data_IF_814173921484
#
_entry.id   IF_814173921484
#
_cell.length_a   1.000
_cell.length_b   1.000
_cell.length_c   1.000
_cell.angle_alpha   90.00
_cell.angle_beta   90.00
_cell.angle_gamma   90.00
#
_symmetry.space_group_name_H-M   'P 1'
#
loop_
_entity.id
_entity.type
_entity.pdbx_description
1 polymer ?
#
# COMPACT_ATOMS: atom_id res chain seq x y z
N UNK A 1 -18.25 -11.75 -10.90
CA UNK A 1 -18.47 -11.00 -10.23
C UNK A 1 -19.44 -8.99 -10.75
N UNK A 2 -20.42 -9.43 -9.90
CA UNK A 2 -21.79 -8.74 -9.78
C UNK A 2 -22.59 -8.09 -8.73
N UNK A 3 -21.95 -7.35 -7.75
CA UNK A 3 -22.80 -6.94 -6.40
C UNK A 3 -22.21 -5.64 -6.47
N UNK A 4 -23.03 -5.10 -6.03
CA UNK A 4 -22.65 -3.22 -5.60
C UNK A 4 -22.09 -3.38 -4.21
N UNK A 5 -21.26 -2.17 -3.83
CA UNK A 5 -21.16 -2.09 -2.78
C UNK A 5 -22.33 -1.57 -2.00
N UNK A 6 -21.98 -2.12 -0.68
CA UNK A 6 -23.74 -2.03 0.38
C UNK A 6 -23.28 -0.39 1.00
N UNK A 7 -24.72 0.27 0.40
CA UNK A 7 -25.05 1.63 0.56
C UNK A 7 -25.73 1.32 2.32
N UNK A 8 -25.54 2.19 3.26
CA UNK A 8 -26.21 2.28 4.47
C UNK A 8 -27.59 1.91 4.23
N UNK A 9 -28.41 1.93 3.33
CA UNK A 9 -29.68 1.38 3.16
C UNK A 9 -29.88 0.19 3.14
N UNK A 10 -29.11 -0.69 2.37
CA UNK A 10 -28.74 -1.91 2.66
C UNK A 10 -28.31 -2.95 3.88
N UNK A 11 -27.94 -1.78 4.87
CA UNK A 11 -27.66 -2.77 6.35
C UNK A 11 -29.30 -2.39 7.24
N UNK A 12 -29.74 -1.49 6.87
CA UNK A 12 -31.39 -1.11 7.13
C UNK A 12 -32.51 -2.65 6.73
N UNK A 13 -32.14 -2.45 5.55
CA UNK A 13 -33.13 -3.58 4.83
C UNK A 13 -32.57 -5.40 5.57
N UNK A 14 -31.13 -5.06 5.63
CA UNK A 14 -30.80 -6.29 6.29
C UNK A 14 -31.21 -6.72 8.02
N UNK A 15 -31.40 -5.65 8.77
CA UNK A 15 -31.14 -5.41 9.64
C UNK A 15 -33.05 -5.65 10.37
N UNK A 16 -33.69 -5.24 9.29
CA UNK A 16 -35.61 -5.61 9.17
C UNK A 16 -35.75 -6.86 8.43
N UNK A 17 -35.17 -7.44 7.36
CA UNK A 17 -35.12 -8.85 7.32
C UNK A 17 -34.81 -9.66 8.32
N UNK A 18 -33.39 -9.63 9.02
CA UNK A 18 -32.52 -10.00 10.29
C UNK A 18 -34.19 -10.76 11.15
N UNK A 19 -35.00 -9.71 11.19
CA UNK A 19 -35.96 -9.54 12.48
C UNK A 19 -37.10 -11.03 11.36
N UNK A 20 -37.22 -10.55 10.51
CA UNK A 20 -38.36 -11.28 10.18
C UNK A 20 -38.13 -13.10 9.92
N UNK A 21 -36.30 -13.12 9.42
CA UNK A 21 -35.93 -14.32 9.18
C UNK A 21 -35.96 -15.20 10.64
N UNK A 22 -35.81 -14.57 11.42
CA UNK A 22 -35.44 -15.12 12.71
C UNK A 22 -36.77 -15.31 13.74
N UNK A 23 -38.09 -14.26 13.45
CA UNK A 23 -39.02 -14.49 13.97
C UNK A 23 -40.38 -15.18 13.34
N UNK A 24 -40.01 -14.96 12.42
CA UNK A 24 -41.36 -15.64 11.73
C UNK A 24 -41.67 -17.32 11.72
N UNK A 25 -40.99 -18.27 12.13
CA UNK A 25 -41.22 -19.49 12.06
C UNK A 25 -40.49 -20.20 12.87
N UNK A 26 -40.49 -19.09 14.24
CA UNK A 26 -39.48 -19.69 15.40
C UNK A 26 -37.90 -19.96 15.17
N UNK A 27 -37.20 -20.38 15.93
CA UNK A 27 -35.91 -20.14 16.38
C UNK A 27 -35.27 -21.15 15.39
N UNK A 28 -35.73 -22.14 15.28
CA UNK A 28 -35.56 -23.27 15.13
C UNK A 28 -35.63 -23.99 13.16
N UNK A 29 -36.84 -23.41 13.03
CA UNK A 29 -37.14 -22.63 11.82
C UNK A 29 -36.58 -22.07 10.77
N UNK A 30 -36.58 -20.88 11.30
CA UNK A 30 -36.19 -20.03 10.28
C UNK A 30 -34.50 -20.11 10.20
N UNK A 31 -33.61 -20.30 10.86
CA UNK A 31 -32.36 -21.11 10.63
C UNK A 31 -31.96 -21.54 9.83
N UNK A 32 -33.17 -22.82 9.35
CA UNK A 32 -32.87 -23.58 8.57
C UNK A 32 -33.44 -23.18 6.91
N UNK A 33 -33.97 -22.36 7.04
CA UNK A 33 -34.19 -22.02 5.71
C UNK A 33 -33.12 -20.99 5.18
N UNK A 34 -32.55 -20.28 6.14
CA UNK A 34 -31.80 -19.27 5.81
C UNK A 34 -30.55 -19.83 5.23
N UNK A 35 -30.19 -21.70 6.32
CA UNK A 35 -29.29 -22.32 5.77
C UNK A 35 -29.26 -22.78 4.38
N UNK A 36 -30.56 -23.45 4.19
CA UNK A 36 -30.50 -23.74 2.82
C UNK A 36 -30.63 -22.62 1.66
N UNK A 37 -31.27 -21.51 1.67
CA UNK A 37 -31.37 -20.59 0.91
C UNK A 37 -29.11 -20.17 0.40
N UNK A 38 -28.32 -20.10 1.86
CA UNK A 38 -27.06 -20.04 1.47
C UNK A 38 -26.15 -20.91 0.37
N UNK A 39 -26.76 -22.10 1.02
CA UNK A 39 -26.55 -22.89 0.05
C UNK A 39 -26.70 -23.22 -1.09
N UNK A 40 -28.09 -23.52 -1.68
CA UNK A 40 -28.34 -22.80 -3.12
C UNK A 40 -28.35 -22.25 -3.69
N UNK A 41 -27.71 -21.12 -3.01
CA UNK A 41 -27.55 -19.80 -3.80
C UNK A 41 -25.88 -19.98 -4.08
N UNK A 42 -25.77 -19.80 -5.67
CA UNK A 42 -24.60 -20.21 -6.28
C UNK A 42 -22.97 -18.96 -6.03
N UNK A 43 -24.00 -17.90 -5.31
CA UNK A 43 -22.70 -16.62 -4.67
C UNK A 43 -22.31 -16.87 -3.47
N UNK A 44 -22.92 -18.13 -2.69
CA UNK A 44 -22.83 -17.63 -1.08
C UNK A 44 -23.69 -16.88 -0.60
N UNK A 45 -24.96 -16.18 -0.90
CA UNK A 45 -25.48 -14.47 -0.60
C UNK A 45 -26.60 -15.55 0.49
N UNK A 46 -26.73 -14.45 2.08
CA UNK A 46 -27.98 -14.51 1.98
C UNK A 46 -29.16 -13.79 1.62
N UNK A 47 -30.52 -14.31 2.06
CA UNK A 47 -31.95 -13.91 1.36
C UNK A 47 -31.84 -12.05 1.44
N UNK A 48 -31.60 -11.38 2.56
CA UNK A 48 -31.09 -9.91 2.34
C UNK A 48 -30.05 -9.68 1.65
N UNK A 49 -28.85 -10.46 1.25
CA UNK A 49 -27.84 -9.58 0.22
C UNK A 49 -28.62 -10.31 -0.79
N UNK A 50 -29.58 -10.91 -1.59
CA UNK A 50 -30.32 -11.37 -3.15
C UNK A 50 -30.61 -9.97 -3.04
N UNK A 51 -31.45 -9.80 -1.53
CA UNK A 51 -33.06 -8.59 -1.79
C UNK A 51 -32.49 -7.10 -2.40
N UNK A 52 -31.04 -6.79 -1.45
CA UNK A 52 -30.33 -5.88 -1.55
C UNK A 52 -29.46 -5.96 -3.26
N UNK A 53 -29.22 -7.17 -3.90
CA UNK A 53 -28.20 -6.75 -4.97
C UNK A 53 -26.75 -6.85 -4.89
N UNK A 54 -26.35 -6.59 -3.47
CA UNK A 54 -24.92 -6.87 -3.20
C UNK A 54 -24.57 -7.91 -3.07
N UNK A 55 -23.38 -8.20 -3.06
CA UNK A 55 -22.33 -9.49 -2.82
C UNK A 55 -21.21 -9.12 -2.05
N UNK A 56 -20.58 -10.26 -1.12
CA UNK A 56 -19.76 -10.09 -0.45
C UNK A 56 -18.42 -9.90 -0.99
N UNK A 57 -17.61 -8.76 -1.05
CA UNK A 57 -16.51 -8.02 -1.21
C UNK A 57 -15.64 -8.64 0.21
N UNK A 58 -14.44 -9.62 -0.36
CA UNK A 58 -13.36 -9.69 0.06
C UNK A 58 -12.42 -8.52 -0.27
N UNK A 59 -12.15 -7.76 0.64
CA UNK A 59 -11.31 -6.41 0.62
C UNK A 59 -9.88 -7.22 1.67
N UNK A 60 -9.24 -7.39 0.42
CA UNK A 60 -7.98 -8.05 0.84
C UNK A 60 -6.69 -6.91 0.19
N UNK A 61 -6.58 -5.99 1.72
CA UNK A 61 -5.41 -4.94 1.51
C UNK A 61 -4.15 -5.71 1.42
N UNK A 62 -3.54 -5.66 0.37
CA UNK A 62 -1.72 -6.39 0.50
C UNK A 62 -1.29 -5.37 0.64
N UNK A 63 -1.25 -4.66 1.48
CA UNK A 63 -0.33 -3.07 1.80
C UNK A 63 1.17 -4.35 2.76
N UNK A 64 2.26 -4.62 2.32
CA UNK A 64 3.02 -4.98 2.89
C UNK A 64 3.84 -3.32 3.93
N UNK A 65 3.91 -3.84 5.38
CA UNK A 65 4.31 -2.57 6.06
C UNK A 65 5.89 -2.41 5.78
N UNK A 66 6.42 -3.01 4.77
CA UNK A 66 7.99 -3.22 4.88
C UNK A 66 8.17 -1.59 3.53
N UNK A 67 6.85 -1.17 2.95
CA UNK A 67 7.00 0.00 2.92
C UNK A 67 7.18 1.45 3.62
N UNK A 68 7.95 1.51 4.87
CA UNK A 68 8.51 2.05 5.77
C UNK A 68 9.96 3.10 4.94
N UNK A 69 10.18 3.97 4.61
CA UNK A 69 10.94 4.64 4.39
C UNK A 69 12.74 4.27 5.03
N UNK A 70 12.86 3.68 6.01
CA UNK A 70 14.00 3.33 6.70
C UNK A 70 14.55 2.10 6.26
N UNK A 71 15.14 2.07 5.43
CA UNK A 71 16.05 0.66 5.35
C UNK A 71 17.32 0.42 6.81
N UNK A 72 16.93 -0.29 7.20
CA UNK A 72 17.81 -1.06 8.78
C UNK A 72 19.53 -0.38 8.53
N UNK A 73 20.02 0.59 8.67
CA UNK A 73 21.14 0.68 8.56
C UNK A 73 21.94 -0.16 9.74
N UNK A 74 23.24 -1.50 9.20
CA UNK A 74 23.68 -1.64 10.23
C UNK A 74 24.62 -0.68 11.09
N UNK A 75 24.19 -0.75 12.25
CA UNK A 75 25.00 0.48 13.93
C UNK A 75 26.65 1.09 12.98
N UNK A 76 26.99 0.44 12.02
CA UNK A 76 28.43 0.38 11.70
C UNK A 76 28.81 1.03 10.57
N UNK A 77 27.28 1.79 9.98
CA UNK A 77 27.39 2.24 8.39
C UNK A 77 27.99 3.55 8.51
N UNK A 78 29.17 3.60 7.84
CA UNK A 78 30.06 5.07 7.92
C UNK A 78 30.17 5.74 6.57
N UNK A 79 29.07 7.40 6.32
CA UNK A 79 28.56 7.78 5.64
C UNK A 79 29.83 8.51 4.67
N UNK A 80 29.27 8.00 3.39
CA UNK A 80 30.65 8.37 2.25
C UNK A 80 30.43 10.08 1.78
N UNK A 81 28.68 10.61 1.77
CA UNK A 81 29.03 11.67 1.17
C UNK A 81 28.25 12.87 2.20
N UNK A 82 29.20 13.70 2.94
CA UNK A 82 28.04 14.74 3.75
C UNK A 82 27.58 15.21 3.57
N UNK A 83 27.36 15.72 2.25
CA UNK A 83 26.64 17.02 1.69
C UNK A 83 25.52 16.63 1.73
N UNK A 84 24.91 14.89 1.50
CA UNK A 84 23.32 14.92 1.59
C UNK A 84 22.26 15.28 2.64
N UNK A 85 22.83 16.25 3.78
CA UNK A 85 22.33 17.37 4.47
C UNK A 85 21.60 18.31 4.11
N UNK A 86 22.09 18.80 3.05
CA UNK A 86 21.36 20.01 2.21
C UNK A 86 20.22 19.27 1.39
N UNK A 87 20.27 17.83 1.55
CA UNK A 87 18.89 17.77 0.76
C UNK A 87 17.32 17.95 1.70
N UNK A 88 16.04 18.38 1.35
CA UNK A 88 14.77 18.25 2.20
C UNK A 88 14.71 17.27 2.19
N UNK A 89 13.63 16.56 3.24
CA UNK A 89 12.85 15.55 3.16
C UNK A 89 11.67 15.14 1.84
N UNK A 90 11.82 16.30 1.29
CA UNK A 90 10.78 16.22 0.00
C UNK A 90 11.60 15.97 -1.00
N UNK A 91 12.75 16.11 -1.35
CA UNK A 91 13.73 15.45 -2.65
C UNK A 91 14.63 14.56 -2.11
N UNK A 92 14.60 13.97 -0.78
CA UNK A 92 14.91 12.55 0.00
C UNK A 92 13.63 11.64 -0.84
N UNK A 93 12.66 12.12 -0.39
CA UNK A 93 11.49 11.28 -0.74
C UNK A 93 11.25 10.63 -2.53
N UNK A 94 11.38 12.23 -2.94
CA UNK A 94 11.26 12.35 -4.28
C UNK A 94 12.55 11.31 -5.49
N UNK A 95 13.64 11.53 -5.09
CA UNK A 95 15.12 11.04 -4.97
C UNK A 95 14.85 9.17 -5.10
N UNK A 96 13.66 9.02 -3.69
CA UNK A 96 13.36 7.59 -3.34
C UNK A 96 12.70 7.05 -4.26
N UNK A 97 11.30 7.52 -4.68
CA UNK A 97 10.32 7.14 -5.66
C UNK A 97 10.61 7.24 -6.72
N UNK A 98 11.34 7.99 -7.55
CA UNK A 98 11.97 8.32 -8.79
C UNK A 98 13.38 7.31 -8.78
N UNK A 99 14.31 6.93 -7.74
CA UNK A 99 14.66 5.80 -8.31
C UNK A 99 14.32 4.25 -7.98
N UNK A 100 13.45 3.93 -7.36
CA UNK A 100 12.57 2.42 -7.00
C UNK A 100 11.54 2.55 -8.41
N UNK A 101 11.45 3.40 -9.00
CA UNK A 101 10.43 3.73 -10.34
C UNK A 101 11.25 3.26 -11.45
N UNK A 102 12.76 3.98 -11.68
CA UNK A 102 13.78 3.65 -12.64
C UNK A 102 14.31 2.59 -12.67
N UNK A 103 14.38 1.76 -11.90
CA UNK A 103 15.43 0.67 -11.35
C UNK A 103 13.92 -0.75 -11.95
N UNK A 104 13.00 -0.44 -11.57
CA UNK A 104 11.55 -1.33 -11.93
C UNK A 104 11.30 -1.17 -13.14
N UNK A 105 11.84 -0.08 -14.10
CA UNK A 105 11.20 0.32 -15.35
C UNK A 105 12.45 -0.05 -16.54
N UNK A 106 13.57 -0.28 -15.83
CA UNK A 106 15.23 -0.53 -16.33
C UNK A 106 15.13 1.51 -17.53
N UNK A 107 15.15 2.46 -16.79
CA UNK A 107 15.10 3.57 -17.26
C UNK A 107 16.36 3.80 -16.59
N UNK A 108 17.70 3.55 -17.48
CA UNK A 108 18.50 4.31 -17.24
C UNK A 108 19.13 5.97 -17.67
N UNK A 109 17.77 6.66 -18.54
CA UNK A 109 18.06 7.60 -18.76
C UNK A 109 17.48 8.69 -17.86
N UNK A 110 16.67 7.97 -16.60
CA UNK A 110 16.12 8.72 -16.14
C UNK A 110 16.88 8.62 -14.67
N UNK A 111 18.22 7.78 -14.45
CA UNK A 111 18.74 8.01 -13.51
C UNK A 111 19.95 8.81 -13.51
N UNK A 112 20.24 8.66 -14.99
CA UNK A 112 21.64 9.54 -15.29
C UNK A 112 21.26 10.88 -14.88
N UNK A 113 19.62 11.89 -15.68
CA UNK A 113 19.06 12.91 -15.21
C UNK A 113 19.08 12.96 -13.49
N UNK A 114 18.56 12.01 -12.55
CA UNK A 114 18.42 12.09 -11.33
C UNK A 114 19.88 12.40 -10.58
N UNK A 115 20.76 11.54 -11.21
CA UNK A 115 22.41 11.89 -10.36
C UNK A 115 22.68 13.41 -10.58
N UNK A 116 22.84 13.56 -11.96
CA UNK A 116 23.49 15.24 -12.25
C UNK A 116 22.24 16.33 -11.56
N UNK A 117 21.18 15.72 -11.41
CA UNK A 117 19.96 17.07 -10.23
C UNK A 117 20.81 16.61 -8.69
N UNK A 118 20.76 15.57 -8.74
CA UNK A 118 21.39 15.18 -6.78
C UNK A 118 22.70 15.76 -7.11
N UNK A 119 23.37 16.03 -7.49
CA UNK A 119 25.07 16.73 -7.57
C UNK A 119 24.90 18.18 -7.65
N UNK A 120 23.96 18.42 -8.40
CA UNK A 120 23.96 20.12 -8.56
C UNK A 120 23.13 20.78 -6.92
N UNK A 121 22.44 19.73 -6.51
CA UNK A 121 21.84 20.23 -4.96
C UNK A 121 22.93 19.98 -3.94
N UNK A 122 23.46 19.58 -4.17
CA UNK A 122 24.15 18.87 -3.17
C UNK A 122 25.45 19.73 -2.88
N UNK A 123 25.69 19.99 -4.39
CA UNK A 123 26.88 21.03 -4.68
C UNK A 123 28.27 19.50 -4.45
N UNK A 124 28.33 18.70 -4.88
CA UNK A 124 29.21 17.67 -4.91
C UNK A 124 30.36 17.82 -6.36
N UNK A 125 31.91 18.12 -5.80
CA UNK A 125 32.65 18.29 -6.53
C UNK A 125 34.01 16.97 -7.81
N UNK A 126 33.67 15.72 -6.42
CA UNK A 126 33.63 14.50 -6.82
C UNK A 126 32.86 13.38 -6.39
N UNK A 127 32.71 12.60 -7.42
CA UNK A 127 31.43 11.40 -7.25
C UNK A 127 32.76 10.08 -7.37
N UNK A 128 32.73 9.53 -6.29
CA UNK A 128 33.67 8.70 -5.80
C UNK A 128 32.75 7.23 -6.71
N UNK A 129 31.76 6.90 -6.57
CA UNK A 129 30.95 5.60 -7.53
C UNK A 129 30.74 6.20 -8.89
N UNK A 130 31.45 5.10 -9.76
CA UNK A 130 31.37 4.83 -11.50
C UNK A 130 29.27 4.99 -11.30
N UNK A 131 29.23 4.01 -11.25
CA UNK A 131 27.52 3.65 -11.41
C UNK A 131 26.77 4.65 -10.64
N UNK A 132 25.65 4.99 -11.60
CA UNK A 132 24.47 6.12 -11.32
C UNK A 132 23.25 5.25 -10.33
N UNK A 133 23.42 3.99 -10.19
CA UNK A 133 22.94 3.10 -9.26
C UNK A 133 22.98 3.32 -7.77
N UNK A 134 24.69 2.54 -7.88
CA UNK A 134 25.41 2.88 -6.32
C UNK A 134 25.51 3.97 -5.91
N UNK A 135 25.79 5.11 -6.40
CA UNK A 135 25.86 6.43 -6.11
C UNK A 135 24.34 7.10 -5.40
N UNK A 136 23.16 6.56 -6.30
CA UNK A 136 21.78 6.99 -5.77
C UNK A 136 21.81 6.51 -4.50
N UNK A 137 21.84 4.98 -4.45
CA UNK A 137 21.50 4.24 -3.49
C UNK A 137 22.67 4.91 -1.97
N UNK A 138 24.14 4.56 -2.43
CA UNK A 138 24.89 5.41 -1.28
C UNK A 138 24.06 6.72 -0.70
N UNK A 139 23.59 8.22 -1.41
CA UNK A 139 23.34 9.23 -1.43
C UNK A 139 22.32 8.57 -0.65
N UNK A 140 21.32 7.72 -0.60
CA UNK A 140 19.88 7.71 0.24
C UNK A 140 20.43 6.74 1.69
N UNK A 141 21.31 5.98 1.75
CA UNK A 141 21.77 5.27 2.68
C UNK A 141 22.23 6.20 3.90
N UNK A 142 23.61 7.20 3.11
CA UNK A 142 23.76 8.47 4.06
C UNK A 142 22.83 9.44 4.06
N UNK A 143 21.75 9.92 3.43
CA UNK A 143 20.95 10.66 3.97
C UNK A 143 19.51 10.12 5.39
N UNK A 144 19.74 9.00 4.93
CA UNK A 144 19.02 7.92 5.93
C UNK A 144 20.22 7.89 7.35
N UNK A 145 21.41 7.66 7.57
CA UNK A 145 22.17 8.19 8.54
C UNK A 145 22.09 9.19 9.28
N UNK A 146 22.24 10.38 8.46
CA UNK A 146 22.09 11.59 9.64
C UNK A 146 20.64 11.99 9.76
N UNK A 147 19.77 11.07 9.60
CA UNK A 147 18.12 11.99 9.93
C UNK A 147 17.83 11.05 10.71
N UNK A 148 18.33 9.68 11.15
CA UNK A 148 18.19 8.81 11.94
C UNK A 148 18.31 9.48 13.74
N UNK A 149 19.25 10.62 13.54
CA UNK A 149 19.40 10.78 15.02
C UNK A 149 18.66 12.61 15.21
N UNK A 150 18.45 12.97 14.13
CA UNK A 150 17.49 14.58 14.44
C UNK A 150 16.02 14.28 15.14
#
# INVERSE_FOLDING_TARGET
>A
IDGYQASLGDFFTRWIFRIVDFNLLGPVFGSVVALIAIVSSSKNQRLGDMTAGTSVITLKNSVNISHTILEDLTQDYVPTYPSVIKLSDNDARIIKDTFKTAIKSKDYKTLIKLRAKIIEVIQLKEVKHNTDHEFIDVVLKDYNYYTQNM
#
